data_IF_196303820119
#
_entry.id   IF_196303820119
#
_cell.length_a   1.000
_cell.length_b   1.000
_cell.length_c   1.000
_cell.angle_alpha   90.00
_cell.angle_beta   90.00
_cell.angle_gamma   90.00
#
_symmetry.space_group_name_H-M   'P 1'
#
loop_
_entity.id
_entity.type
_entity.pdbx_description
1 polymer ?
#
# COMPACT_ATOMS: atom_id res chain seq x y z
N UNK A 1 23.50 -17.51 -6.56
CA UNK A 1 24.08 -17.10 -5.62
C UNK A 1 22.61 -16.79 -4.67
N UNK A 2 22.48 -17.24 -3.81
CA UNK A 2 21.06 -16.70 -2.45
C UNK A 2 22.33 -15.57 -1.40
N UNK A 3 21.94 -14.53 -1.39
CA UNK A 3 22.71 -13.92 -0.38
C UNK A 3 22.87 -14.56 0.95
N UNK A 4 24.06 -14.87 1.46
CA UNK A 4 24.21 -15.09 2.81
C UNK A 4 23.75 -14.56 3.75
N UNK A 5 22.62 -13.50 3.56
CA UNK A 5 22.02 -12.33 4.94
C UNK A 5 21.48 -13.28 6.28
N UNK A 6 21.18 -14.21 5.64
CA UNK A 6 20.26 -15.40 6.70
C UNK A 6 20.91 -16.10 7.49
N UNK A 7 22.05 -16.13 7.48
CA UNK A 7 22.56 -17.46 9.13
C UNK A 7 21.89 -16.80 10.28
N UNK A 8 20.93 -17.29 10.93
CA UNK A 8 20.30 -17.07 12.28
C UNK A 8 19.51 -15.80 12.12
N UNK A 9 18.97 -15.34 10.91
CA UNK A 9 17.82 -14.06 11.07
C UNK A 9 16.35 -14.81 10.93
N UNK A 10 15.61 -14.20 12.11
CA UNK A 10 14.12 -15.08 12.16
C UNK A 10 13.40 -14.42 10.47
N UNK A 11 12.50 -15.27 10.61
CA UNK A 11 11.95 -15.09 8.85
C UNK A 11 11.02 -14.46 9.22
N UNK A 12 10.06 -13.73 7.91
CA UNK A 12 9.07 -13.07 7.68
C UNK A 12 7.88 -13.98 8.36
N UNK A 13 7.83 -15.11 8.44
CA UNK A 13 7.31 -16.20 9.23
C UNK A 13 6.97 -16.01 10.70
N UNK A 14 8.08 -15.80 10.85
CA UNK A 14 8.24 -15.96 12.85
C UNK A 14 8.26 -14.29 13.01
N UNK A 15 8.44 -13.25 12.05
CA UNK A 15 8.11 -12.18 12.93
C UNK A 15 6.15 -11.94 12.68
N UNK A 16 5.89 -12.55 11.41
CA UNK A 16 4.49 -12.35 11.72
C UNK A 16 3.63 -13.19 12.93
N UNK A 17 3.76 -14.10 12.79
CA UNK A 17 3.27 -14.94 13.87
C UNK A 17 3.57 -14.03 15.58
N UNK A 18 4.97 -13.50 15.85
CA UNK A 18 4.90 -12.73 16.76
C UNK A 18 3.98 -11.30 16.79
N UNK A 19 3.92 -10.57 15.86
CA UNK A 19 3.56 -9.41 15.34
C UNK A 19 1.71 -9.89 15.74
N UNK A 20 1.24 -10.76 15.24
CA UNK A 20 0.15 -10.85 15.20
C UNK A 20 -0.15 -11.41 16.27
N UNK A 21 0.53 -12.01 17.42
CA UNK A 21 0.20 -12.76 19.07
C UNK A 21 0.36 -11.39 20.23
N UNK A 22 0.85 -10.50 19.68
CA UNK A 22 0.60 -9.22 19.92
C UNK A 22 -0.34 -8.36 19.76
N UNK A 23 -1.31 -8.36 18.82
CA UNK A 23 -2.41 -7.83 18.32
C UNK A 23 -2.14 -7.24 17.05
N UNK A 24 -1.06 -7.14 16.57
CA UNK A 24 -1.10 -6.87 15.07
C UNK A 24 -1.66 -6.94 13.81
N UNK A 25 -2.09 -6.50 12.47
CA UNK A 25 -2.72 -7.30 11.58
C UNK A 25 -1.44 -6.78 10.41
N UNK A 26 -1.17 -7.68 9.41
CA UNK A 26 -1.06 -6.89 8.12
C UNK A 26 -1.26 -6.23 7.65
N UNK A 27 -1.33 -4.82 6.84
CA UNK A 27 -1.82 -4.32 6.09
C UNK A 27 -1.28 -4.08 5.08
N UNK A 28 0.23 -4.01 4.86
CA UNK A 28 1.01 -4.18 3.58
C UNK A 28 1.70 -4.79 3.60
N UNK A 29 2.12 -4.69 2.40
CA UNK A 29 3.72 -5.27 1.61
C UNK A 29 3.99 -4.69 0.74
N UNK A 30 5.24 -3.90 0.33
CA UNK A 30 5.91 -3.38 -0.38
C UNK A 30 7.07 -3.81 -0.87
N UNK A 31 6.87 -4.84 -1.72
CA UNK A 31 8.17 -5.71 -2.14
C UNK A 31 8.81 -4.91 -3.03
N UNK A 32 10.66 -5.97 -3.11
CA UNK A 32 11.34 -4.56 -4.02
C UNK A 32 11.43 -5.85 -4.68
N UNK A 33 11.77 -6.28 -5.88
CA UNK A 33 12.50 -6.80 -7.11
C UNK A 33 14.02 -6.45 -7.00
N UNK A 34 14.93 -7.56 -7.39
CA UNK A 34 16.34 -7.74 -8.47
C UNK A 34 16.15 -8.40 -10.08
N UNK A 35 16.23 -7.41 -10.87
CA UNK A 35 16.47 -7.83 -12.56
C UNK A 35 18.16 -8.52 -12.55
N UNK A 36 18.29 -9.77 -13.26
CA UNK A 36 19.53 -10.13 -13.63
C UNK A 36 20.25 -9.12 -15.10
N UNK A 37 18.79 -8.68 -15.49
CA UNK A 37 18.93 -8.28 -17.35
C UNK A 37 19.26 -8.99 -18.10
N UNK A 38 19.19 -10.61 -17.63
CA UNK A 38 19.62 -11.44 -18.67
C UNK A 38 18.41 -11.50 -20.10
N UNK A 39 17.55 -11.16 -19.72
CA UNK A 39 16.29 -10.98 -20.88
C UNK A 39 16.35 -9.48 -21.15
N UNK A 40 16.27 -9.32 -22.36
CA UNK A 40 15.45 -8.17 -23.40
C UNK A 40 14.21 -7.43 -22.91
N UNK A 41 13.71 -6.88 -21.72
CA UNK A 41 12.22 -6.40 -21.47
C UNK A 41 11.54 -5.67 -22.46
N UNK A 42 11.83 -5.29 -23.43
CA UNK A 42 11.52 -4.32 -24.54
C UNK A 42 10.89 -5.45 -25.48
N UNK A 43 11.62 -7.07 -25.51
CA UNK A 43 11.18 -7.62 -26.15
C UNK A 43 10.15 -8.92 -25.16
N UNK A 44 10.50 -9.33 -24.47
CA UNK A 44 9.75 -10.04 -23.56
C UNK A 44 9.11 -9.97 -22.28
N UNK A 45 8.27 -10.37 -21.81
CA UNK A 45 7.63 -10.18 -20.21
C UNK A 45 8.56 -11.15 -19.11
N UNK A 46 8.67 -10.58 -18.43
CA UNK A 46 9.20 -11.78 -17.48
C UNK A 46 9.46 -11.34 -15.83
N UNK A 47 8.95 -11.66 -14.87
CA UNK A 47 8.99 -11.59 -13.53
C UNK A 47 10.63 -11.69 -13.00
N UNK A 48 10.46 -10.70 -11.80
CA UNK A 48 12.33 -10.31 -11.45
C UNK A 48 11.87 -11.00 -9.86
N UNK A 49 13.30 -10.98 -9.46
CA UNK A 49 13.71 -11.97 -8.09
C UNK A 49 13.22 -11.11 -6.92
N UNK A 50 12.10 -11.49 -6.04
CA UNK A 50 12.13 -10.74 -4.96
C UNK A 50 13.11 -10.76 -3.73
N UNK A 51 13.56 -9.73 -3.64
CA UNK A 51 14.81 -9.10 -2.41
C UNK A 51 14.26 -9.50 -1.34
N UNK A 52 13.67 -8.27 -0.86
CA UNK A 52 12.73 -7.96 0.37
C UNK A 52 11.70 -7.43 0.09
N UNK A 53 10.61 -7.34 1.09
CA UNK A 53 9.81 -5.88 1.24
C UNK A 53 9.28 -5.55 2.55
N UNK A 54 8.73 -4.21 2.66
CA UNK A 54 8.52 -3.51 3.80
C UNK A 54 7.10 -4.25 4.07
N UNK A 55 7.11 -4.68 5.60
CA UNK A 55 5.84 -5.16 5.84
C UNK A 55 5.12 -3.61 7.38
N UNK A 56 3.87 -3.45 6.45
CA UNK A 56 3.03 -2.89 7.34
C UNK A 56 2.45 -3.01 7.90
N UNK A 57 2.07 -3.25 9.28
CA UNK A 57 1.27 -3.67 10.71
C UNK A 57 0.82 -1.92 11.56
N UNK A 58 -0.46 -2.94 11.62
CA UNK A 58 -1.51 -2.07 12.47
C UNK A 58 -2.13 -2.24 13.73
N UNK A 59 -1.91 -2.51 14.81
CA UNK A 59 -2.29 -3.17 16.03
C UNK A 59 -4.00 -2.17 16.01
N UNK A 60 -5.04 -3.00 15.40
CA UNK A 60 -6.08 -2.58 14.59
C UNK A 60 -7.43 -2.35 15.90
N UNK A 61 -7.82 -1.23 16.45
CA UNK A 61 -8.39 -1.89 17.90
C UNK A 61 -10.20 -2.17 17.38
N UNK A 62 -10.20 -2.52 16.36
CA UNK A 62 -11.55 -2.78 15.34
C UNK A 62 -11.38 -4.23 15.01
N UNK A 63 -10.32 -4.44 14.85
CA UNK A 63 -10.01 -6.44 14.87
C UNK A 63 -10.46 -7.10 15.97
N UNK A 64 -11.47 -8.25 15.92
CA UNK A 64 -11.75 -9.15 17.38
C UNK A 64 -10.62 -9.21 18.54
N UNK A 65 -9.17 -9.63 18.19
CA UNK A 65 -8.47 -9.89 18.73
C UNK A 65 -8.02 -8.54 19.65
N UNK A 66 -8.78 -7.51 19.81
CA UNK A 66 -8.19 -6.20 19.88
C UNK A 66 -9.30 -5.39 20.79
N UNK A 67 -10.37 -6.17 20.55
CA UNK A 67 -11.65 -5.36 21.12
C UNK A 67 -12.05 -5.29 22.79
N UNK A 68 -11.25 -5.88 23.43
CA UNK A 68 -11.21 -5.79 24.70
C UNK A 68 -9.82 -5.06 25.28
N UNK A 69 -8.94 -4.37 24.70
CA UNK A 69 -8.08 -3.93 24.93
C UNK A 69 -8.35 -2.29 24.93
N UNK A 70 -8.50 -1.66 26.03
CA UNK A 70 -8.74 -0.01 25.61
C UNK A 70 -7.38 0.47 25.05
N UNK A 71 -7.76 1.47 23.78
CA UNK A 71 -7.17 2.47 23.29
C UNK A 71 -7.42 3.73 23.49
N UNK A 72 -6.00 4.31 24.00
CA UNK A 72 -6.59 5.62 24.55
C UNK A 72 -6.18 6.87 23.13
N UNK A 73 -6.95 7.93 23.51
CA UNK A 73 -7.12 9.06 21.92
C UNK A 73 -5.98 9.13 21.44
N UNK A 74 -5.10 9.26 22.60
CA UNK A 74 -3.60 9.23 21.53
C UNK A 74 -3.29 8.08 20.85
N UNK A 75 -3.35 7.07 20.95
CA UNK A 75 -3.16 6.05 19.89
C UNK A 75 -4.26 5.61 18.93
N UNK A 76 -5.03 6.08 19.10
CA UNK A 76 -6.11 6.46 18.09
C UNK A 76 -5.63 7.39 17.21
N UNK A 77 -5.48 8.71 17.63
CA UNK A 77 -4.91 9.77 16.89
C UNK A 77 -3.73 9.43 15.78
N UNK A 78 -2.39 8.24 16.84
CA UNK A 78 -1.29 8.01 15.97
C UNK A 78 -1.91 7.24 14.52
N UNK A 79 -2.68 5.66 15.08
CA UNK A 79 -3.37 5.05 13.75
C UNK A 79 -3.85 5.77 12.49
N UNK A 80 -4.97 6.87 12.77
CA UNK A 80 -5.54 7.69 11.85
C UNK A 80 -4.48 8.35 11.41
N UNK A 81 -3.69 8.94 11.82
CA UNK A 81 -2.40 9.87 10.91
C UNK A 81 -1.48 9.12 9.99
N UNK A 82 -1.12 7.50 11.00
CA UNK A 82 0.02 6.53 10.29
C UNK A 82 -1.40 6.17 8.88
N UNK A 83 -2.33 6.06 9.18
CA UNK A 83 -2.85 5.56 7.71
C UNK A 83 -3.51 7.00 6.88
N UNK A 84 -3.41 7.90 7.38
CA UNK A 84 -3.58 9.11 5.84
C UNK A 84 -2.22 8.81 5.59
N UNK A 85 -1.31 9.11 6.05
CA UNK A 85 -0.04 9.10 6.15
C UNK A 85 0.56 7.62 4.59
N UNK A 86 0.22 6.97 5.19
CA UNK A 86 0.33 5.24 4.05
C UNK A 86 -0.67 5.10 2.86
N UNK A 87 -1.91 5.99 2.74
CA UNK A 87 -2.25 5.62 2.15
C UNK A 87 -3.65 4.91 2.12
N UNK A 88 -3.73 4.30 3.78
CA UNK A 88 -5.19 3.41 4.10
C UNK A 88 -6.03 4.77 4.09
N UNK A 89 -6.80 5.16 3.03
CA UNK A 89 -8.19 6.12 3.61
C UNK A 89 -9.08 5.83 4.19
N UNK A 90 -9.37 4.39 3.70
CA UNK A 90 -10.72 3.92 4.29
C UNK A 90 -10.72 3.54 4.95
N UNK A 91 -9.44 2.55 5.82
CA UNK A 91 -9.44 2.44 7.08
C UNK A 91 -9.04 3.68 8.27
N UNK A 92 -8.80 4.81 7.85
CA UNK A 92 -8.85 5.96 8.62
C UNK A 92 -9.88 5.96 8.50
N UNK A 93 -10.95 6.48 7.68
CA UNK A 93 -12.38 6.42 7.69
C UNK A 93 -13.04 5.89 8.74
N UNK A 94 -12.66 4.71 8.62
CA UNK A 94 -13.28 3.89 9.82
C UNK A 94 -13.32 3.88 11.38
N UNK A 95 -11.39 4.16 11.59
CA UNK A 95 -11.43 4.48 12.86
C UNK A 95 -11.47 6.05 13.49
N UNK A 96 -11.62 6.86 12.26
CA UNK A 96 -12.54 8.21 12.74
C UNK A 96 -13.95 7.75 12.74
N UNK A 97 -14.69 7.23 12.61
CA UNK A 97 -16.07 6.70 12.68
C UNK A 97 -16.46 6.24 13.58
N UNK A 98 -15.40 5.43 14.48
CA UNK A 98 -15.77 4.63 15.44
C UNK A 98 -15.22 4.93 16.89
N UNK A 99 -14.30 6.09 17.01
CA UNK A 99 -13.71 6.48 18.32
C UNK A 99 -13.28 7.78 18.36
N UNK A 100 -13.89 8.54 17.41
CA UNK A 100 -14.17 9.94 17.29
C UNK A 100 -15.54 10.64 17.71
N UNK A 101 -15.92 10.89 18.85
CA UNK A 101 -17.05 11.24 19.26
C UNK A 101 -17.38 12.91 19.36
N UNK A 102 -16.44 13.42 18.89
CA UNK A 102 -16.94 15.40 19.22
C UNK A 102 -16.94 15.27 17.03
N UNK A 103 -18.28 15.75 16.52
CA UNK A 103 -19.01 15.54 15.51
C UNK A 103 -18.32 17.22 14.46
N UNK A 104 -17.76 17.43 15.01
CA UNK A 104 -17.02 18.24 14.57
C UNK A 104 -15.64 18.18 14.00
N UNK A 105 -15.00 17.87 14.55
CA UNK A 105 -13.33 17.47 15.02
C UNK A 105 -13.63 15.96 13.87
N UNK A 106 -14.66 15.19 13.56
CA UNK A 106 -15.47 13.75 12.90
C UNK A 106 -15.23 13.94 11.23
N UNK A 107 -15.78 15.30 11.48
CA UNK A 107 -16.31 16.01 10.30
C UNK A 107 -14.86 16.44 9.39
N UNK A 108 -14.15 17.07 10.28
CA UNK A 108 -13.17 17.86 9.49
C UNK A 108 -12.12 16.35 9.27
N UNK A 109 -11.51 15.72 10.28
CA UNK A 109 -10.90 14.45 10.05
C UNK A 109 -11.51 13.91 8.48
N UNK A 110 -12.86 13.18 8.50
CA UNK A 110 -12.98 12.61 7.69
C UNK A 110 -12.67 13.38 6.06
N UNK A 111 -13.12 14.78 5.74
CA UNK A 111 -13.07 15.40 4.85
C UNK A 111 -11.71 15.71 4.49
N UNK A 112 -10.52 15.42 5.45
CA UNK A 112 -9.32 15.61 5.12
C UNK A 112 -8.87 13.79 4.39
N UNK A 113 -9.43 12.93 4.88
CA UNK A 113 -9.11 11.62 4.51
C UNK A 113 -9.28 12.09 3.18
N UNK A 114 -11.03 12.09 2.78
CA UNK A 114 -11.02 12.63 1.78
C UNK A 114 -10.74 13.05 0.27
N UNK A 115 -10.01 14.71 0.77
CA UNK A 115 -9.17 15.11 0.21
C UNK A 115 -7.83 14.65 -0.31
N UNK A 116 -7.15 13.80 0.84
CA UNK A 116 -5.99 13.42 0.47
C UNK A 116 -6.30 11.70 -0.83
N UNK A 117 -7.09 11.13 -0.38
CA UNK A 117 -7.35 9.93 -1.45
C UNK A 117 -7.57 10.53 -2.55
N UNK A 118 -8.34 11.98 -2.93
CA UNK A 118 -8.72 12.53 -3.87
C UNK A 118 -6.97 13.01 -4.65
N UNK A 119 -6.28 13.66 -4.01
CA UNK A 119 -4.90 13.99 -4.46
C UNK A 119 -4.88 12.97 -5.03
N UNK A 120 -4.61 11.85 -4.52
CA UNK A 120 -4.03 10.14 -5.04
C UNK A 120 -4.32 9.45 -6.26
N UNK A 121 -5.86 10.17 -6.09
CA UNK A 121 -6.54 9.56 -7.97
C UNK A 121 -6.13 10.72 -8.80
N UNK A 122 -5.92 12.02 -8.24
CA UNK A 122 -5.53 13.11 -9.16
C UNK A 122 -4.49 12.74 -9.83
N UNK A 123 -3.35 12.03 -8.75
CA UNK A 123 -1.67 12.00 -9.38
C UNK A 123 -1.96 10.85 -10.39
N UNK A 124 -2.62 9.59 -10.03
CA UNK A 124 -3.03 9.05 -11.28
C UNK A 124 -3.50 8.95 -12.23
N UNK A 125 -4.35 9.78 -12.20
CA UNK A 125 -5.08 10.38 -13.59
C UNK A 125 -3.76 10.83 -14.53
N UNK A 126 -3.08 11.82 -13.66
CA UNK A 126 -2.34 12.57 -14.24
C UNK A 126 -0.90 11.52 -14.88
N UNK A 127 -0.63 10.84 -13.94
CA UNK A 127 0.25 9.65 -14.52
C UNK A 127 -0.18 8.88 -16.00
N UNK A 128 -1.44 8.88 -15.91
CA UNK A 128 -2.19 7.67 -16.98
C UNK A 128 -2.13 8.48 -18.18
N UNK A 129 -2.48 10.20 -18.04
CA UNK A 129 -2.82 11.23 -19.25
C UNK A 129 -0.79 11.45 -19.47
N UNK A 130 -0.21 11.21 -18.84
CA UNK A 130 1.39 11.37 -19.15
C UNK A 130 1.61 9.66 -19.90
N UNK A 131 0.80 8.92 -19.64
CA UNK A 131 1.21 7.38 -20.46
C UNK A 131 0.83 7.47 -21.76
N UNK A 132 -0.06 7.76 -21.81
CA UNK A 132 -1.45 7.78 -23.46
C UNK A 132 -0.49 8.54 -24.38
N UNK A 133 -0.20 10.16 -23.69
CA UNK A 133 0.47 10.64 -24.48
C UNK A 133 2.03 10.52 -24.58
N UNK A 134 2.72 9.63 -24.01
CA UNK A 134 4.30 8.99 -24.28
C UNK A 134 3.92 7.88 -25.48
N UNK A 135 2.72 6.73 -25.21
CA UNK A 135 2.53 5.57 -26.25
C UNK A 135 2.31 6.82 -27.62
N UNK A 136 1.43 7.82 -27.65
CA UNK A 136 0.88 7.87 -28.95
C UNK A 136 2.83 8.90 -29.86
N UNK A 137 3.91 9.47 -29.05
CA UNK A 137 4.86 10.22 -29.30
C UNK A 137 5.86 8.68 -29.50
N UNK A 138 5.30 7.45 -28.72
CA UNK A 138 7.02 6.45 -29.27
C UNK A 138 5.70 4.99 -29.43
N UNK A 139 5.11 4.42 -30.57
CA UNK A 139 4.16 3.65 -30.26
C UNK A 139 5.29 1.91 -30.39
N UNK A 140 6.10 2.27 -30.58
CA UNK A 140 6.80 0.55 -30.63
C UNK A 140 7.68 0.64 -29.45
N UNK A 141 7.05 1.66 -28.37
CA UNK A 141 7.61 1.71 -27.09
C UNK A 141 6.50 0.93 -26.04
N UNK A 142 5.26 1.18 -26.46
CA UNK A 142 4.23 1.07 -25.74
C UNK A 142 3.89 -0.31 -24.46
N UNK A 143 4.59 -1.07 -25.05
CA UNK A 143 4.97 -2.30 -23.80
C UNK A 143 5.58 -1.64 -22.66
N UNK A 144 6.85 -0.73 -23.08
CA UNK A 144 8.46 -0.77 -21.46
C UNK A 144 7.02 0.52 -21.01
N UNK A 145 6.12 1.56 -21.97
CA UNK A 145 5.69 2.66 -20.87
C UNK A 145 4.52 2.54 -20.32
N UNK A 146 3.93 1.06 -20.88
CA UNK A 146 2.69 0.55 -19.34
C UNK A 146 3.22 -0.32 -18.22
N UNK A 147 4.80 -0.59 -18.82
CA UNK A 147 5.57 -1.50 -17.64
C UNK A 147 5.16 -0.47 -16.44
N UNK A 148 6.28 0.69 -16.92
CA UNK A 148 6.78 1.78 -15.83
C UNK A 148 5.63 2.72 -15.36
N UNK A 149 4.23 2.66 -15.95
CA UNK A 149 3.16 3.26 -15.43
C UNK A 149 2.33 2.44 -14.52
N UNK A 150 2.02 1.00 -14.65
CA UNK A 150 2.09 -0.03 -13.91
C UNK A 150 2.54 0.05 -12.52
N UNK A 151 4.19 -0.07 -12.96
CA UNK A 151 5.05 -0.19 -11.79
C UNK A 151 5.31 0.59 -11.02
N UNK A 152 4.94 2.45 -11.62
CA UNK A 152 4.53 2.98 -10.35
C UNK A 152 4.02 3.84 -9.57
N UNK A 153 2.57 3.13 -10.22
CA UNK A 153 1.15 3.71 -9.17
C UNK A 153 0.88 2.03 -8.68
N UNK A 154 1.15 1.27 -9.03
CA UNK A 154 0.91 -0.20 -8.58
C UNK A 154 1.44 0.08 -6.49
N UNK A 155 0.11 -0.03 -6.06
CA UNK A 155 0.24 0.09 -4.73
C UNK A 155 -0.73 -1.30 -4.28
N UNK A 156 -0.32 -1.66 -2.79
CA UNK A 156 -0.88 -3.09 -2.15
C UNK A 156 -2.50 -3.84 -2.63
N UNK A 157 -3.34 -2.54 -3.34
CA UNK A 157 -3.93 -3.27 -3.54
C UNK A 157 -4.53 -4.05 -5.07
N UNK A 158 -4.68 -4.89 -5.16
CA UNK A 158 -5.28 -5.85 -6.51
C UNK A 158 -6.82 -5.21 -7.11
N UNK A 159 -6.72 -5.16 -8.14
CA UNK A 159 -8.04 -3.92 -8.62
C UNK A 159 -9.31 -5.04 -8.65
N UNK A 160 -10.01 -4.79 -7.39
CA UNK A 160 -11.57 -4.50 -7.07
C UNK A 160 -11.95 -3.27 -8.05
N UNK A 161 -12.84 -3.85 -9.36
CA UNK A 161 -13.54 -2.63 -9.69
C UNK A 161 -12.91 -2.38 -11.41
N UNK A 162 -12.87 -3.41 -11.62
CA UNK A 162 -13.00 -3.47 -13.51
C UNK A 162 -14.15 -4.50 -13.96
N UNK A 163 -15.09 -4.28 -13.55
CA UNK A 163 -16.47 -4.07 -14.20
C UNK A 163 -16.60 -3.36 -15.53
N UNK A 164 -15.42 -4.06 -16.47
CA UNK A 164 -16.09 -3.19 -17.91
C UNK A 164 -17.40 -3.67 -18.41
N UNK A 165 -17.99 -2.60 -17.87
CA UNK A 165 -19.34 -2.19 -18.53
C UNK A 165 -19.31 -1.73 -20.22
#
# INVERSE_FOLDING_TARGET
MFFKVYKNQKTFSDIDKLLCSKGFSLYGLYPKYISKKMIDRTKYETNERLMWADAFYIKDPLEQKNTHKPFTEREVDVLIISALLTGFFDYATEIIEAYKEDITEKKKLLKLARLLARREKTKIERSARQFISKCHKSPERTFLLAKKFIDKNKKNNDVDFLTVS
#
